data_IF_277922700228
#
_entry.id   IF_277922700228
#
_cell.length_a   1.000
_cell.length_b   1.000
_cell.length_c   1.000
_cell.angle_alpha   90.00
_cell.angle_beta   90.00
_cell.angle_gamma   90.00
#
_symmetry.space_group_name_H-M   'P 1'
#
loop_
_entity.id
_entity.type
_entity.pdbx_description
1 polymer ?
#
# COMPACT_ATOMS: atom_id res chain seq x y z
N UNK A 1 -0.67 0.71 56.65
CA UNK A 1 -0.69 -0.53 57.33
C UNK A 1 -2.18 -0.96 56.71
N UNK A 2 -2.57 -2.05 56.16
CA UNK A 2 -4.04 -2.21 56.34
C UNK A 2 -4.72 -3.07 58.18
N UNK A 3 -5.69 -2.96 58.35
CA UNK A 3 -6.55 -2.73 59.55
C UNK A 3 -6.44 -4.42 60.08
N UNK A 4 -5.47 -5.41 59.11
CA UNK A 4 -5.51 -6.95 59.60
C UNK A 4 -3.82 -7.37 59.51
N UNK A 5 -3.09 -5.79 59.69
CA UNK A 5 -0.88 -6.08 59.70
C UNK A 5 -0.96 -6.31 58.52
N UNK A 6 -1.68 -6.72 57.26
CA UNK A 6 -0.88 -7.16 56.03
C UNK A 6 -0.03 -5.84 55.76
N UNK A 7 1.51 -6.37 55.04
CA UNK A 7 2.21 -5.28 54.80
C UNK A 7 2.85 -5.92 53.20
N UNK A 8 2.64 -5.44 52.04
CA UNK A 8 3.21 -6.12 50.79
C UNK A 8 4.66 -5.44 51.34
N UNK A 9 5.19 -5.73 50.42
CA UNK A 9 7.01 -5.55 49.88
C UNK A 9 7.43 -7.02 48.66
N UNK A 10 7.08 -5.94 48.06
CA UNK A 10 7.47 -6.09 46.40
C UNK A 10 8.91 -5.71 46.13
N UNK A 11 9.23 -6.53 45.43
CA UNK A 11 10.97 -6.14 45.16
C UNK A 11 10.70 -5.02 43.81
N UNK A 12 11.96 -4.26 44.51
CA UNK A 12 12.76 -3.26 43.55
C UNK A 12 13.59 -3.31 42.70
N UNK A 13 12.60 -3.57 41.24
CA UNK A 13 13.30 -3.61 40.33
C UNK A 13 13.14 -2.65 39.05
N UNK A 14 13.11 -1.44 39.77
CA UNK A 14 13.81 -0.27 39.01
C UNK A 14 14.39 -0.36 38.03
N UNK A 15 15.56 -0.99 38.40
CA UNK A 15 17.07 -1.44 37.98
C UNK A 15 17.02 -2.08 36.65
N UNK A 16 16.04 -3.14 36.68
CA UNK A 16 15.92 -4.10 35.52
C UNK A 16 14.93 -3.09 34.05
N UNK A 17 15.87 -2.61 33.05
CA UNK A 17 15.24 -1.82 32.02
C UNK A 17 15.12 -3.53 31.27
N UNK A 18 14.03 -3.04 30.57
CA UNK A 18 13.29 -4.13 28.88
C UNK A 18 14.04 -3.98 28.26
N UNK A 19 14.71 -4.74 27.44
CA UNK A 19 15.04 -4.65 25.64
C UNK A 19 13.51 -4.29 24.92
N UNK A 20 13.48 -3.60 23.75
CA UNK A 20 12.86 -3.41 22.52
C UNK A 20 12.17 -4.45 22.41
N UNK A 21 12.87 -5.88 22.21
CA UNK A 21 12.35 -7.32 22.00
C UNK A 21 11.34 -7.56 23.38
N UNK A 22 11.51 -7.42 24.27
CA UNK A 22 11.17 -7.69 25.61
C UNK A 22 9.33 -6.91 26.04
N UNK A 23 9.75 -5.64 25.13
CA UNK A 23 8.52 -4.76 25.65
C UNK A 23 7.69 -5.27 23.81
N UNK A 24 8.29 -5.55 23.07
CA UNK A 24 7.22 -6.43 22.32
C UNK A 24 6.47 -7.71 23.14
N UNK A 25 7.24 -8.40 23.73
CA UNK A 25 6.95 -9.72 24.05
C UNK A 25 5.70 -8.98 25.08
N UNK A 26 6.25 -8.56 26.02
CA UNK A 26 5.06 -7.98 26.81
C UNK A 26 3.78 -7.33 26.32
N UNK A 27 3.72 -6.75 25.54
CA UNK A 27 2.40 -6.10 24.77
C UNK A 27 1.84 -8.11 23.81
N UNK A 28 2.45 -8.86 23.72
CA UNK A 28 1.63 -10.18 23.29
C UNK A 28 1.59 -11.02 24.22
N UNK A 29 2.29 -11.20 25.38
CA UNK A 29 1.02 -11.59 26.58
C UNK A 29 0.40 -11.16 27.08
N UNK A 30 0.53 -9.81 26.65
CA UNK A 30 -0.99 -8.60 27.29
C UNK A 30 -2.20 -9.03 26.35
N UNK A 31 -1.77 -9.03 25.18
CA UNK A 31 -2.82 -9.50 24.23
C UNK A 31 -3.50 -11.28 24.44
N UNK A 32 -2.65 -12.39 24.62
CA UNK A 32 -2.83 -13.42 24.94
C UNK A 32 -3.79 -13.59 26.08
N UNK A 33 -3.54 -12.50 27.36
CA UNK A 33 -4.13 -12.93 28.70
C UNK A 33 -5.23 -12.06 28.71
N UNK A 34 -5.33 -11.16 27.59
CA UNK A 34 -6.52 -10.99 27.17
C UNK A 34 -7.80 -11.53 26.52
N UNK A 35 -7.24 -11.91 25.69
CA UNK A 35 -7.78 -13.53 24.61
C UNK A 35 -8.11 -14.64 25.38
N UNK A 36 -7.60 -14.67 26.44
CA UNK A 36 -8.04 -16.01 27.69
C UNK A 36 -9.02 -15.34 28.35
N UNK A 37 -9.19 -14.43 28.73
CA UNK A 37 -9.91 -13.75 29.86
C UNK A 37 -11.47 -13.86 28.62
N UNK A 38 -11.29 -13.04 27.67
CA UNK A 38 -12.47 -12.73 26.33
C UNK A 38 -12.76 -14.43 26.30
N UNK A 39 -12.17 -15.13 25.96
CA UNK A 39 -12.90 -16.50 25.90
C UNK A 39 -13.45 -17.59 26.84
N UNK A 40 -12.80 -16.99 28.16
CA UNK A 40 -13.91 -17.58 29.17
C UNK A 40 -14.87 -16.94 29.29
N UNK A 41 -14.77 -15.50 29.24
CA UNK A 41 -16.01 -14.94 29.63
C UNK A 41 -17.09 -14.85 28.75
N UNK A 42 -16.82 -15.52 27.25
CA UNK A 42 -17.89 -15.87 26.32
C UNK A 42 -18.27 -17.26 26.38
N UNK A 43 -17.73 -17.78 26.87
CA UNK A 43 -18.03 -19.40 27.58
C UNK A 43 -18.86 -19.00 28.93
N UNK A 44 -18.57 -18.05 29.40
CA UNK A 44 -19.71 -18.50 30.76
C UNK A 44 -20.71 -17.25 30.08
N UNK A 45 -21.35 -16.97 28.70
CA UNK A 45 -22.87 -16.17 28.45
C UNK A 45 -22.36 -14.61 28.68
N UNK A 46 -21.18 -14.58 28.37
CA UNK A 46 -20.83 -13.03 28.41
C UNK A 46 -21.20 -12.09 26.97
N UNK A 47 -21.57 -11.17 27.13
CA UNK A 47 -21.66 -10.63 25.25
C UNK A 47 -20.72 -9.51 25.75
N UNK A 48 -20.61 -8.68 24.56
CA UNK A 48 -20.29 -7.13 24.65
C UNK A 48 -21.84 -6.03 24.25
N UNK A 49 -21.03 -4.77 25.19
CA UNK A 49 -22.09 -3.67 25.45
C UNK A 49 -21.20 -3.02 25.44
N UNK A 50 -21.68 -1.66 24.86
CA UNK A 50 -21.27 -0.18 25.27
C UNK A 50 -20.66 -0.12 26.62
N UNK A 51 -21.56 -0.16 27.40
CA UNK A 51 -21.58 -0.49 28.64
C UNK A 51 -21.79 -1.66 29.55
N UNK A 52 -20.60 -1.37 31.09
CA UNK A 52 -20.83 -2.59 31.35
C UNK A 52 -21.99 -2.92 32.12
N UNK A 53 -22.17 -4.26 32.22
CA UNK A 53 -23.88 -4.96 32.52
C UNK A 53 -23.84 -5.98 33.43
N UNK A 54 -23.45 -6.28 34.49
CA UNK A 54 -23.07 -7.45 35.97
C UNK A 54 -24.41 -8.30 35.61
N UNK A 55 -25.94 -7.85 35.93
CA UNK A 55 -26.41 -8.67 35.99
C UNK A 55 -26.95 -9.19 34.40
N UNK A 56 -27.17 -8.59 33.39
CA UNK A 56 -27.15 -8.85 32.03
C UNK A 56 -25.60 -9.74 31.31
N UNK A 57 -24.82 -9.95 31.85
CA UNK A 57 -23.92 -10.51 31.17
C UNK A 57 -22.90 -9.90 30.65
N UNK A 58 -23.03 -8.42 30.24
CA UNK A 58 -22.18 -7.65 29.54
C UNK A 58 -21.16 -6.65 29.63
N UNK A 59 -20.11 -6.82 29.17
CA UNK A 59 -18.82 -5.98 28.86
C UNK A 59 -18.64 -5.42 27.56
N UNK A 60 -18.24 -3.85 27.78
CA UNK A 60 -17.28 -3.25 26.92
C UNK A 60 -15.67 -3.59 26.48
N UNK A 61 -14.90 -4.05 27.12
CA UNK A 61 -13.90 -4.95 27.21
C UNK A 61 -14.17 -6.07 26.25
N UNK A 62 -15.08 -7.15 25.91
CA UNK A 62 -15.46 -8.04 25.27
C UNK A 62 -15.39 -7.70 23.81
N UNK A 63 -13.86 -6.84 23.40
CA UNK A 63 -13.72 -6.62 22.02
C UNK A 63 -12.48 -7.45 21.39
N UNK A 64 -11.88 -7.88 20.70
CA UNK A 64 -10.33 -8.15 20.24
C UNK A 64 -9.36 -6.87 20.81
N UNK A 65 -8.31 -7.18 21.17
CA UNK A 65 -6.90 -6.23 21.83
C UNK A 65 -7.00 -5.21 20.90
N UNK A 66 -6.81 -5.34 20.03
CA UNK A 66 -6.67 -4.17 19.18
C UNK A 66 -7.47 -3.14 19.55
N UNK A 67 -8.71 -3.26 19.62
CA UNK A 67 -9.87 -2.09 19.72
C UNK A 67 -9.90 -2.05 21.00
N UNK A 68 -9.67 -2.06 22.26
CA UNK A 68 -9.62 -1.97 23.20
C UNK A 68 -9.17 -0.27 23.38
N UNK A 69 -9.68 0.57 24.16
CA UNK A 69 -8.81 1.81 24.49
C UNK A 69 -7.22 1.30 25.41
N UNK A 70 -7.01 2.33 25.22
CA UNK A 70 -5.16 2.53 25.42
C UNK A 70 -5.44 2.93 26.96
N UNK A 71 -6.16 3.56 27.57
CA UNK A 71 -5.93 3.00 29.52
C UNK A 71 -6.20 1.51 29.51
N UNK A 72 -7.30 0.68 29.01
CA UNK A 72 -7.14 -0.92 29.81
C UNK A 72 -6.01 -1.66 29.01
N UNK A 73 -5.56 -1.58 27.51
CA UNK A 73 -4.04 -2.13 27.67
C UNK A 73 -2.97 -1.73 28.34
N UNK A 74 -2.70 -0.33 28.32
CA UNK A 74 -1.74 0.10 29.65
C UNK A 74 -1.57 -1.04 30.68
N UNK A 75 -3.22 -0.78 31.28
CA UNK A 75 -3.30 -1.72 32.65
C UNK A 75 -3.23 -3.15 32.49
N UNK A 76 -3.26 -3.70 31.10
CA UNK A 76 -2.47 -4.88 30.99
C UNK A 76 -1.08 -4.90 30.64
N UNK A 77 -0.64 -4.10 29.83
CA UNK A 77 0.52 -4.10 29.79
C UNK A 77 1.54 -3.90 31.35
N UNK A 78 1.25 -3.25 31.80
CA UNK A 78 1.91 -2.90 33.03
C UNK A 78 1.51 -4.13 34.19
N UNK A 79 0.69 -4.88 34.17
CA UNK A 79 0.68 -6.09 35.14
C UNK A 79 1.64 -7.26 34.27
N UNK A 80 1.64 -7.60 33.30
CA UNK A 80 2.38 -8.32 32.73
C UNK A 80 3.62 -7.82 32.17
N UNK A 81 4.55 -6.45 32.38
CA UNK A 81 5.23 -5.36 32.34
C UNK A 81 6.38 -6.05 33.41
N UNK A 82 5.04 -6.19 35.33
CA UNK A 82 5.98 -6.05 36.71
C UNK A 82 6.31 -7.64 36.65
N UNK A 83 5.20 -8.74 35.89
CA UNK A 83 5.93 -10.37 36.18
C UNK A 83 6.86 -10.23 35.13
N UNK A 84 7.25 -10.10 33.96
CA UNK A 84 7.96 -10.05 32.46
C UNK A 84 9.70 -9.04 33.54
N UNK A 85 9.73 -8.20 34.29
CA UNK A 85 10.60 -8.18 35.19
C UNK A 85 10.90 -8.96 36.16
N UNK A 86 9.94 -9.15 36.91
CA UNK A 86 10.23 -10.03 38.36
C UNK A 86 11.11 -11.00 37.98
N UNK A 87 11.02 -11.83 36.87
CA UNK A 87 11.57 -12.92 36.06
C UNK A 87 12.71 -12.65 35.89
N UNK A 88 13.31 -11.53 35.14
CA UNK A 88 14.20 -10.90 34.94
C UNK A 88 15.28 -11.08 36.09
N UNK A 89 14.41 -9.91 36.91
CA UNK A 89 15.10 -9.50 38.00
C UNK A 89 15.77 -10.96 39.28
N UNK A 90 15.20 -11.81 39.06
CA UNK A 90 15.58 -13.69 39.69
C UNK A 90 16.25 -14.22 38.77
N UNK A 91 17.07 -13.73 37.22
CA UNK A 91 18.01 -13.76 36.83
C UNK A 91 17.70 -14.92 35.20
N UNK A 92 16.23 -15.10 34.94
CA UNK A 92 15.49 -15.74 34.27
C UNK A 92 16.08 -14.70 32.73
N UNK A 93 16.83 -15.21 31.72
CA UNK A 93 16.76 -14.39 29.95
C UNK A 93 15.34 -14.85 29.87
N UNK A 94 14.59 -13.80 28.91
CA UNK A 94 13.77 -14.13 28.34
C UNK A 94 13.85 -13.55 26.79
N UNK A 95 14.12 -13.99 26.14
CA UNK A 95 14.25 -13.57 24.39
C UNK A 95 13.13 -14.30 23.32
N UNK A 96 12.26 -13.27 23.10
CA UNK A 96 11.76 -13.88 21.78
C UNK A 96 12.48 -14.52 20.62
N UNK A 97 11.88 -15.60 20.33
CA UNK A 97 12.46 -16.13 18.92
C UNK A 97 12.34 -15.13 18.13
N UNK A 98 13.52 -15.04 16.97
CA UNK A 98 13.85 -14.48 16.23
C UNK A 98 12.33 -14.25 15.20
N UNK A 99 12.78 -12.61 15.13
CA UNK A 99 11.12 -12.37 14.54
C UNK A 99 10.33 -13.52 13.56
N UNK A 100 9.52 -14.05 13.37
CA UNK A 100 8.58 -14.17 12.99
C UNK A 100 8.22 -13.08 12.25
N UNK A 101 8.71 -12.78 11.07
CA UNK A 101 8.64 -11.58 10.08
C UNK A 101 6.68 -11.71 10.67
N UNK A 102 6.49 -10.61 10.60
CA UNK A 102 4.74 -10.77 10.47
C UNK A 102 4.43 -10.97 8.89
N UNK A 103 4.31 -12.12 8.60
CA UNK A 103 3.22 -12.27 7.55
C UNK A 103 1.91 -11.32 7.64
N UNK A 104 1.93 -9.90 7.88
CA UNK A 104 0.72 -9.92 7.23
C UNK A 104 0.13 -10.62 5.95
N UNK A 105 -0.46 -10.91 6.77
CA UNK A 105 -1.60 -11.81 5.68
C UNK A 105 -1.88 -10.64 4.52
N UNK A 106 -0.91 -10.50 3.68
CA UNK A 106 -1.67 -9.60 2.38
C UNK A 106 -2.70 -10.21 1.92
N UNK A 107 -3.57 -9.40 2.56
CA UNK A 107 -4.78 -9.57 2.36
C UNK A 107 -4.69 -8.82 0.79
N UNK A 108 -5.34 -9.43 0.01
CA UNK A 108 -5.35 -8.98 -1.53
C UNK A 108 -5.94 -7.94 -1.87
N UNK A 109 -5.73 -6.63 -1.15
CA UNK A 109 -6.20 -5.31 -1.22
C UNK A 109 -5.69 -4.89 -2.02
N UNK A 110 -7.10 -4.99 -3.55
CA UNK A 110 -7.19 -4.33 -4.78
C UNK A 110 -6.86 -3.16 -5.08
N UNK A 111 -5.44 -2.88 -5.15
CA UNK A 111 -4.78 -1.76 -5.70
C UNK A 111 -5.87 -1.55 -6.78
N UNK A 112 -5.84 0.23 -6.81
CA UNK A 112 -6.80 0.62 -7.95
C UNK A 112 -5.81 1.59 -9.06
N UNK A 113 -6.07 1.06 -10.13
CA UNK A 113 -5.49 1.54 -11.75
C UNK A 113 -6.43 3.09 -11.75
N UNK A 114 -5.35 4.26 -12.10
CA UNK A 114 -6.30 5.21 -12.69
C UNK A 114 -5.43 5.34 -13.89
N UNK A 115 -6.03 5.63 -14.99
CA UNK A 115 -5.32 6.11 -16.09
C UNK A 115 -6.31 7.30 -16.97
N UNK A 116 -5.48 7.94 -18.08
CA UNK A 116 -6.11 8.63 -18.91
C UNK A 116 -6.83 7.99 -19.90
N UNK A 117 -7.86 8.44 -19.99
CA UNK A 117 -8.58 7.89 -21.78
C UNK A 117 -7.60 7.28 -23.00
N UNK A 118 -7.89 6.58 -23.44
CA UNK A 118 -7.21 5.65 -24.25
C UNK A 118 -7.00 6.76 -25.75
N UNK A 119 -8.39 7.83 -25.91
CA UNK A 119 -8.11 8.79 -26.94
C UNK A 119 -7.12 9.70 -27.08
N UNK A 120 -6.67 9.97 -25.82
CA UNK A 120 -5.44 10.48 -25.44
C UNK A 120 -3.90 10.48 -25.16
N UNK A 121 -4.11 9.23 -26.19
CA UNK A 121 -2.49 8.60 -26.03
C UNK A 121 -1.37 9.79 -27.13
N UNK A 122 -0.05 9.64 -26.46
CA UNK A 122 0.85 10.37 -27.20
C UNK A 122 1.84 9.47 -27.55
N UNK A 123 1.73 9.96 -28.98
CA UNK A 123 3.06 9.00 -29.89
C UNK A 123 3.95 9.67 -30.29
N UNK A 124 4.22 10.71 -30.21
CA UNK A 124 5.28 11.50 -30.43
C UNK A 124 6.19 12.75 -29.17
N UNK A 125 6.95 13.26 -29.33
CA UNK A 125 7.27 14.66 -28.51
C UNK A 125 7.71 14.61 -27.49
N UNK A 126 7.50 15.20 -26.67
CA UNK A 126 8.00 15.51 -25.70
C UNK A 126 6.87 15.74 -24.21
N UNK A 127 6.72 14.80 -23.35
CA UNK A 127 5.29 14.95 -22.49
C UNK A 127 5.60 15.12 -20.80
N UNK A 128 4.85 16.10 -20.28
CA UNK A 128 5.25 15.99 -18.49
C UNK A 128 3.83 15.89 -18.00
N UNK A 129 3.37 15.33 -16.94
CA UNK A 129 2.84 15.13 -15.82
C UNK A 129 3.21 15.41 -14.49
N UNK A 130 2.81 16.06 -13.40
CA UNK A 130 3.01 15.93 -12.24
C UNK A 130 1.89 14.80 -11.02
N UNK A 131 2.75 14.12 -10.28
CA UNK A 131 1.88 13.58 -9.63
C UNK A 131 2.77 14.00 -7.56
N UNK A 132 1.17 14.24 -7.37
CA UNK A 132 2.10 14.69 -5.69
C UNK A 132 1.64 13.35 -4.53
N UNK A 133 2.42 12.67 -4.18
CA UNK A 133 2.19 12.29 -2.92
C UNK A 133 1.83 12.50 -1.39
N UNK A 134 0.18 12.70 -1.42
CA UNK A 134 -0.41 13.05 -0.18
C UNK A 134 0.15 12.15 0.83
N UNK A 135 -0.10 10.92 0.81
CA UNK A 135 -0.01 9.93 1.70
C UNK A 135 1.72 9.23 1.49
N UNK A 136 2.39 8.75 2.04
CA UNK A 136 3.35 8.00 2.02
C UNK A 136 3.29 6.18 2.31
N UNK A 137 3.03 5.65 0.83
CA UNK A 137 2.91 3.95 1.26
C UNK A 137 2.46 3.62 -0.73
N UNK A 138 2.63 2.21 -0.35
CA UNK A 138 2.29 2.10 -1.99
C UNK A 138 1.86 2.43 -3.00
N UNK A 139 2.41 2.65 -3.41
CA UNK A 139 1.60 3.32 -4.75
C UNK A 139 2.84 3.46 -6.28
N UNK A 140 1.95 3.73 -7.00
CA UNK A 140 3.15 3.49 -8.57
C UNK A 140 2.80 4.85 -9.71
N UNK A 141 3.53 5.17 -10.32
CA UNK A 141 3.24 6.13 -11.47
C UNK A 141 4.17 6.40 -12.36
N UNK A 142 3.36 6.89 -13.63
CA UNK A 142 4.49 6.65 -14.25
C UNK A 142 3.52 6.63 -15.95
N UNK A 143 4.12 5.95 -17.44
CA UNK A 143 3.04 6.08 -18.37
C UNK A 143 2.85 4.47 -18.32
N UNK A 144 1.54 4.27 -19.21
CA UNK A 144 0.99 2.52 -19.69
C UNK A 144 0.33 2.63 -21.57
N UNK A 145 0.91 1.55 -21.79
CA UNK A 145 -0.28 1.41 -23.41
C UNK A 145 -2.09 1.59 -22.94
N UNK A 146 -2.51 2.34 -23.75
CA UNK A 146 -3.94 2.36 -23.86
C UNK A 146 -4.39 0.55 -23.32
N UNK A 147 -3.91 -0.23 -24.17
CA UNK A 147 -4.55 -1.42 -23.67
C UNK A 147 -3.78 -2.13 -22.09
N UNK A 148 -3.40 -0.99 -20.80
CA UNK A 148 -3.10 -1.56 -19.57
C UNK A 148 -4.30 -2.30 -18.75
N UNK A 149 -3.58 -3.38 -18.34
CA UNK A 149 -4.69 -4.61 -17.77
C UNK A 149 -4.95 -4.45 -15.98
N UNK A 150 -6.46 -4.33 -15.88
CA UNK A 150 -6.54 -3.69 -14.52
C UNK A 150 -6.50 -4.92 -13.56
N UNK A 151 -6.75 -6.38 -13.76
CA UNK A 151 -6.00 -7.47 -13.00
C UNK A 151 -4.81 -7.75 -12.67
N UNK A 152 -3.87 -7.31 -13.72
CA UNK A 152 -2.30 -7.50 -13.69
C UNK A 152 -1.58 -5.87 -12.95
N UNK A 153 -0.79 -6.48 -11.60
CA UNK A 153 -0.15 -5.63 -11.11
C UNK A 153 0.68 -4.31 -12.09
N UNK A 154 0.47 -2.99 -11.91
CA UNK A 154 0.95 -2.29 -12.73
C UNK A 154 2.28 -2.28 -12.72
N UNK A 155 2.98 -2.46 -13.88
CA UNK A 155 4.36 -2.24 -14.25
C UNK A 155 4.88 -4.19 -14.06
N UNK A 156 4.11 -4.86 -13.83
CA UNK A 156 4.16 -6.34 -13.91
C UNK A 156 4.53 -7.25 -15.11
N UNK A 157 3.62 -6.35 -16.18
CA UNK A 157 4.02 -6.86 -17.49
C UNK A 157 4.75 -5.82 -18.68
N UNK A 158 4.90 -5.84 -19.79
CA UNK A 158 5.27 -4.56 -20.79
C UNK A 158 4.28 -3.56 -20.85
N UNK A 159 3.30 -3.52 -20.21
CA UNK A 159 2.17 -2.97 -20.56
C UNK A 159 2.49 -1.44 -19.72
N UNK A 160 3.48 -1.42 -18.91
CA UNK A 160 3.16 0.04 -17.94
C UNK A 160 4.81 0.21 -17.75
N UNK A 161 5.41 1.47 -17.54
CA UNK A 161 6.58 1.82 -17.12
C UNK A 161 6.23 3.36 -15.90
N UNK A 162 6.23 2.61 -14.77
CA UNK A 162 6.16 2.90 -13.43
C UNK A 162 7.12 2.86 -12.52
N UNK A 163 7.36 4.21 -11.77
CA UNK A 163 8.09 4.17 -10.32
C UNK A 163 6.91 4.16 -9.38
N UNK A 164 8.12 3.62 -8.30
CA UNK A 164 7.29 3.19 -6.71
C UNK A 164 8.25 3.99 -5.97
N UNK A 165 7.52 5.25 -5.66
CA UNK A 165 8.71 6.17 -4.70
C UNK A 165 8.44 5.54 -3.26
N UNK A 166 7.61 4.76 -3.00
CA UNK A 166 7.29 4.09 -1.37
C UNK A 166 8.61 2.94 -1.10
N UNK A 167 9.13 2.27 -2.55
CA UNK A 167 10.37 1.57 -2.24
C UNK A 167 11.35 2.07 -2.77
N UNK A 168 11.41 2.47 -3.77
CA UNK A 168 12.16 3.64 -4.54
C UNK A 168 13.07 2.30 -5.88
N UNK A 169 11.83 2.38 -6.33
CA UNK A 169 11.97 1.06 -7.23
C UNK A 169 11.40 1.76 -8.39
N UNK A 170 12.11 1.45 -10.01
CA UNK A 170 11.17 1.32 -11.36
C UNK A 170 10.10 0.10 -11.54
N UNK A 171 9.65 -0.24 -12.25
CA UNK A 171 8.65 -1.12 -12.72
C UNK A 171 8.18 -1.56 -14.29
N UNK A 172 8.87 -2.46 -14.69
CA UNK A 172 8.12 -3.14 -15.97
C UNK A 172 8.80 -3.83 -16.55
N UNK A 173 8.03 -5.83 -16.63
CA UNK A 173 8.39 -6.61 -16.91
C UNK A 173 9.58 -7.13 -15.21
N UNK A 174 9.01 -6.54 -14.14
CA UNK A 174 9.51 -6.63 -12.93
C UNK A 174 9.80 -5.35 -12.19
N UNK A 175 10.64 -5.61 -11.35
CA UNK A 175 11.02 -4.13 -10.36
C UNK A 175 12.64 -4.54 -10.06
N UNK A 176 13.32 -3.19 -10.41
CA UNK A 176 14.50 -2.64 -10.16
C UNK A 176 14.62 -1.51 -9.03
N UNK A 177 15.80 -1.54 -8.04
CA UNK A 177 16.10 0.09 -7.54
C UNK A 177 16.35 1.33 -8.09
N UNK A 178 15.77 2.14 -8.37
CA UNK A 178 15.73 3.38 -9.05
C UNK A 178 15.46 4.69 -8.03
N UNK A 179 16.50 5.39 -7.93
CA UNK A 179 15.88 7.08 -7.49
C UNK A 179 15.90 6.82 -5.66
N UNK A 180 15.19 7.90 -5.22
CA UNK A 180 14.97 7.73 -3.93
C UNK A 180 13.69 7.64 -3.05
N UNK A 181 13.17 7.15 -2.19
CA UNK A 181 11.73 7.46 -1.21
C UNK A 181 11.25 8.61 -1.04
N UNK A 182 9.99 8.98 -1.82
CA UNK A 182 9.42 10.00 -1.75
C UNK A 182 8.81 10.09 -0.03
N UNK A 183 8.58 11.75 0.31
CA UNK A 183 7.84 11.72 1.34
C UNK A 183 6.73 12.25 1.60
N UNK A 184 5.58 12.53 2.37
CA UNK A 184 4.29 13.08 2.14
C UNK A 184 4.46 14.35 1.63
N UNK A 185 3.61 14.57 0.86
CA UNK A 185 3.49 15.97 -0.03
C UNK A 185 4.54 16.34 -1.33
N UNK A 186 5.61 15.06 -1.49
CA UNK A 186 6.42 15.43 -2.42
C UNK A 186 5.70 15.18 -4.09
N UNK A 187 6.56 15.99 -5.03
CA UNK A 187 5.65 15.21 -6.50
C UNK A 187 6.77 14.67 -7.11
N UNK A 188 6.16 14.22 -7.87
CA UNK A 188 7.34 12.68 -9.02
C UNK A 188 6.30 13.78 -10.29
N UNK A 189 7.47 14.06 -10.81
CA UNK A 189 7.67 14.61 -12.40
C UNK A 189 7.88 13.66 -13.41
N UNK A 190 6.51 13.18 -13.81
CA UNK A 190 6.79 11.90 -14.73
C UNK A 190 7.46 13.02 -16.14
N UNK A 191 8.25 12.48 -16.67
CA UNK A 191 8.96 12.72 -18.33
C UNK A 191 8.78 11.84 -19.48
N UNK A 192 8.42 11.85 -20.49
CA UNK A 192 8.51 10.96 -21.72
C UNK A 192 8.78 11.93 -22.76
N UNK A 193 10.08 11.27 -23.35
CA UNK A 193 10.25 11.88 -25.07
C UNK A 193 10.55 10.93 -25.74
N UNK A 194 9.43 10.68 -26.92
CA UNK A 194 9.19 9.62 -28.10
C UNK A 194 9.95 10.40 -28.88
N UNK A 195 10.82 10.98 -28.88
CA UNK A 195 11.91 11.20 -30.47
C UNK A 195 13.01 10.61 -29.56
N UNK A 196 13.94 10.42 -28.31
CA UNK A 196 15.18 9.86 -27.80
C UNK A 196 14.43 8.42 -27.06
N UNK A 197 13.54 7.91 -27.42
CA UNK A 197 12.85 7.03 -26.56
C UNK A 197 12.97 6.98 -24.78
N UNK A 198 13.00 7.61 -24.15
CA UNK A 198 13.04 7.25 -22.94
C UNK A 198 11.87 7.97 -21.87
N UNK A 199 12.12 7.41 -21.03
CA UNK A 199 11.04 7.95 -19.34
C UNK A 199 12.47 8.47 -18.68
N UNK A 200 11.73 9.41 -18.04
CA UNK A 200 12.57 9.88 -16.93
C UNK A 200 11.87 10.20 -15.79
N UNK A 201 12.27 10.74 -14.56
CA UNK A 201 11.24 10.67 -13.34
C UNK A 201 11.80 12.02 -12.20
N UNK A 202 11.54 12.77 -12.26
CA UNK A 202 11.90 13.50 -11.15
C UNK A 202 11.54 13.92 -9.94
N UNK A 203 11.91 14.37 -9.05
CA UNK A 203 11.36 14.28 -7.47
C UNK A 203 11.18 15.77 -7.05
N UNK A 204 10.34 16.40 -6.75
CA UNK A 204 10.69 18.12 -6.17
C UNK A 204 11.20 18.84 -7.26
N UNK A 205 11.50 18.61 -8.69
CA UNK A 205 12.42 19.26 -9.91
C UNK A 205 14.17 18.50 -9.80
N UNK A 206 14.26 17.81 -9.00
CA UNK A 206 15.65 17.01 -9.00
C UNK A 206 15.58 15.57 -9.92
N UNK A 207 16.10 15.41 -10.84
CA UNK A 207 16.27 13.94 -11.76
C UNK A 207 16.99 12.78 -10.89
N UNK A 208 15.99 11.59 -11.10
CA UNK A 208 16.23 10.65 -10.26
C UNK A 208 16.92 9.48 -11.04
N UNK A 209 18.17 9.30 -10.17
CA UNK A 209 19.26 8.66 -11.06
C UNK A 209 19.22 7.02 -10.45
N UNK A 210 19.87 6.11 -11.39
CA UNK A 210 20.20 4.68 -11.21
C UNK A 210 21.16 4.89 -10.09
N UNK A 211 21.47 3.55 -9.89
CA UNK A 211 22.80 3.66 -8.70
C UNK A 211 23.95 3.15 -9.92
N UNK A 212 23.70 3.34 -10.82
CA UNK A 212 24.98 3.24 -12.40
C UNK A 212 24.74 4.84 -12.56
N UNK A 213 24.10 5.70 -11.93
CA UNK A 213 24.72 7.34 -12.48
C UNK A 213 23.43 7.74 -13.90
N UNK A 214 22.74 7.41 -14.05
CA UNK A 214 21.83 7.45 -15.17
C UNK A 214 20.79 8.12 -14.77
N UNK A 215 20.22 9.24 -15.79
CA UNK A 215 18.70 9.65 -15.22
C UNK A 215 17.34 9.14 -15.99
N UNK A 216 17.89 8.20 -17.07
CA UNK A 216 16.86 7.98 -17.54
C UNK A 216 16.43 6.32 -17.05
N UNK A 217 15.13 6.73 -16.81
CA UNK A 217 14.89 5.54 -16.00
C UNK A 217 14.07 4.19 -17.03
N UNK A 218 13.13 4.21 -17.93
CA UNK A 218 13.46 3.62 -18.96
C UNK A 218 14.36 3.65 -20.33
N UNK A 219 14.91 3.38 -21.45
CA UNK A 219 15.31 3.52 -22.38
C UNK A 219 14.87 2.57 -23.48
N UNK A 220 14.90 2.95 -24.83
CA UNK A 220 14.54 2.19 -26.16
C UNK A 220 13.20 2.02 -25.53
N UNK A 221 12.37 2.41 -25.60
CA UNK A 221 10.69 2.31 -25.37
C UNK A 221 10.27 2.03 -27.06
N UNK A 222 9.57 0.98 -27.09
CA UNK A 222 8.60 0.95 -28.55
C UNK A 222 7.57 1.96 -28.37
N UNK A 223 7.28 2.74 -29.34
CA UNK A 223 6.02 3.46 -29.16
C UNK A 223 4.93 3.25 -29.45
N UNK A 224 4.61 2.06 -30.48
CA UNK A 224 3.41 1.05 -30.57
C UNK A 224 2.28 2.32 -30.42
N UNK A 225 1.25 1.56 -29.99
CA UNK A 225 0.07 2.71 -29.95
C UNK A 225 -0.10 3.90 -28.90
N UNK A 226 1.40 4.71 -28.69
CA UNK A 226 1.70 5.19 -27.94
C UNK A 226 1.31 5.18 -25.99
N UNK A 227 1.46 6.03 -25.47
CA UNK A 227 1.35 5.92 -24.26
C UNK A 227 0.50 7.02 -23.04
N UNK A 228 -0.11 6.64 -22.25
CA UNK A 228 -0.90 7.55 -21.38
C UNK A 228 -0.39 7.55 -20.13
N UNK A 229 -0.59 8.94 -19.27
CA UNK A 229 -0.53 8.97 -17.67
C UNK A 229 -1.90 7.74 -17.44
N UNK A 230 -0.74 7.31 -16.07
CA UNK A 230 -0.74 5.66 -14.93
C UNK A 230 -0.66 6.19 -13.68
N UNK A 231 -1.31 6.06 -12.77
CA UNK A 231 -1.09 5.77 -11.86
C UNK A 231 -1.94 4.61 -10.75
N UNK A 232 -0.99 3.94 -10.15
CA UNK A 232 -2.34 2.79 -8.85
C UNK A 232 -1.90 3.29 -7.79
N UNK A 233 -2.87 3.01 -6.67
CA UNK A 233 -3.06 3.45 -4.89
C UNK A 233 -3.11 2.35 -4.59
N UNK A 234 -2.32 1.82 -3.54
CA UNK A 234 -2.63 0.99 -2.50
C UNK A 234 -3.61 1.89 -1.56
N UNK A 235 -4.40 0.86 -0.73
CA UNK A 235 -5.30 0.87 0.38
C UNK A 235 -4.87 1.80 1.25
N UNK A 236 -6.21 2.63 1.73
CA UNK A 236 -5.74 3.80 2.77
C UNK A 236 -5.02 4.76 1.95
N UNK A 237 -3.69 5.33 0.22
CA UNK A 237 -3.25 5.86 0.04
C UNK A 237 -4.09 6.63 -0.37
N UNK A 238 -3.21 8.05 -0.87
CA UNK A 238 -4.05 9.40 -0.88
C UNK A 238 -2.87 9.93 -2.26
N UNK A 239 -3.59 10.45 -3.29
CA UNK A 239 -2.14 11.20 -4.35
C UNK A 239 -2.86 12.71 -4.66
N UNK A 240 -2.47 13.15 -5.44
CA UNK A 240 -3.12 14.19 -6.85
C UNK A 240 -2.51 14.25 -7.77
N UNK A 241 -3.16 13.81 -9.07
CA UNK A 241 -2.56 13.92 -10.10
C UNK A 241 -2.94 15.26 -11.01
N UNK A 242 -1.82 15.83 -11.52
CA UNK A 242 -1.77 17.39 -12.17
C UNK A 242 -1.13 16.89 -13.58
N UNK A 243 -2.75 16.72 -14.79
CA UNK A 243 -1.77 16.07 -16.03
C UNK A 243 -1.49 17.68 -16.87
N UNK A 244 -1.75 19.15 -16.51
CA UNK A 244 -1.04 20.42 -16.47
C UNK A 244 -2.25 21.21 -17.38
N UNK A 245 -3.14 21.10 -17.32
CA UNK A 245 -4.09 21.41 -17.93
C UNK A 245 -3.91 23.34 -17.40
N UNK A 246 -3.51 23.61 -16.74
CA UNK A 246 -2.88 25.08 -16.55
C UNK A 246 -1.52 24.49 -15.93
N UNK A 247 -0.62 25.52 -16.85
CA UNK A 247 0.86 25.30 -16.42
C UNK A 247 1.10 26.37 -15.18
N UNK A 248 0.66 26.97 -14.56
CA UNK A 248 0.62 27.73 -13.25
C UNK A 248 0.60 26.94 -12.24
N UNK A 249 -0.47 25.96 -12.98
CA UNK A 249 -0.33 24.50 -11.59
C UNK A 249 0.44 23.54 -10.92
N UNK A 250 1.26 23.63 -11.77
CA UNK A 250 2.62 22.30 -12.02
C UNK A 250 3.92 23.24 -11.37
N UNK A 251 3.95 22.78 -9.98
CA UNK A 251 5.03 23.34 -9.21
C UNK A 251 6.38 23.08 -9.48
N UNK A 252 7.07 22.47 -10.45
CA UNK A 252 8.02 22.05 -10.43
C UNK A 252 8.60 21.95 -12.06
N UNK A 253 7.85 22.10 -12.55
CA UNK A 253 7.61 21.85 -14.52
C UNK A 253 8.70 23.17 -15.11
N UNK A 254 8.66 24.33 -14.66
CA UNK A 254 9.33 25.40 -14.69
C UNK A 254 11.17 25.13 -15.10
N UNK A 255 11.38 23.98 -13.48
CA UNK A 255 12.63 24.12 -13.21
C UNK A 255 13.56 22.86 -14.18
N UNK A 256 11.98 21.60 -14.51
CA UNK A 256 12.48 20.02 -15.25
C UNK A 256 12.07 19.98 -16.70
N UNK A 257 10.99 20.63 -16.87
CA UNK A 257 10.36 20.36 -17.97
C UNK A 257 10.71 21.66 -19.01
N UNK A 258 10.52 23.02 -18.85
CA UNK A 258 10.27 23.52 -19.37
C UNK A 258 11.45 24.22 -20.52
N UNK A 259 12.42 24.16 -20.08
CA UNK A 259 13.83 24.22 -20.86
C UNK A 259 14.21 23.32 -21.46
N UNK A 260 13.75 22.26 -21.32
CA UNK A 260 14.23 20.98 -22.07
C UNK A 260 13.22 20.41 -23.32
N UNK A 261 11.94 21.76 -23.37
CA UNK A 261 11.32 21.60 -24.76
C UNK A 261 10.10 20.44 -23.95
N UNK A 262 9.85 20.26 -22.71
CA UNK A 262 8.47 19.36 -22.49
C UNK A 262 6.83 19.82 -23.14
N UNK A 263 5.72 19.37 -22.91
CA UNK A 263 4.71 20.52 -22.97
C UNK A 263 4.52 19.37 -21.75
N UNK A 264 3.21 20.18 -21.19
CA UNK A 264 2.43 19.25 -20.28
C UNK A 264 1.07 18.53 -21.23
N UNK A 265 0.88 17.48 -20.62
CA UNK A 265 -0.19 16.27 -21.16
C UNK A 265 -1.13 17.33 -21.59
N UNK A 266 -2.29 18.06 -20.86
CA UNK A 266 -3.24 18.46 -21.16
C UNK A 266 -3.31 20.07 -21.76
N UNK A 267 -2.08 20.48 -21.74
CA UNK A 267 -1.59 21.88 -21.76
C UNK A 267 -2.68 22.57 -23.29
N UNK A 268 -3.22 22.07 -24.10
CA UNK A 268 -4.41 22.17 -25.34
C UNK A 268 -5.44 21.89 -25.19
N UNK A 269 -5.87 21.17 -23.86
CA UNK A 269 -7.25 20.63 -23.77
C UNK A 269 -8.30 21.42 -23.07
N UNK A 270 -9.24 21.69 -23.51
CA UNK A 270 -10.53 22.37 -23.42
C UNK A 270 -11.52 22.18 -22.53
N UNK A 271 -11.29 20.99 -22.02
CA UNK A 271 -12.25 20.11 -21.52
C UNK A 271 -11.24 19.36 -20.19
N UNK A 272 -12.48 19.26 -19.26
CA UNK A 272 -11.43 18.43 -18.18
C UNK A 272 -11.18 16.78 -18.83
N UNK A 273 -9.93 16.21 -18.61
CA UNK A 273 -9.50 15.25 -19.01
C UNK A 273 -10.04 14.13 -18.28
N UNK A 274 -10.80 13.10 -19.02
CA UNK A 274 -11.15 12.01 -18.32
C UNK A 274 -10.71 10.88 -18.02
N UNK A 275 -10.60 10.52 -16.57
CA UNK A 275 -9.57 9.28 -16.03
C UNK A 275 -10.50 8.12 -15.79
N UNK A 276 -10.01 6.85 -16.54
CA UNK A 276 -10.65 5.75 -15.68
C UNK A 276 -10.14 4.87 -14.77
N UNK A 277 -10.87 4.31 -13.84
CA UNK A 277 -10.39 3.31 -12.70
C UNK A 277 -10.68 2.02 -13.04
N UNK A 278 -10.05 1.27 -12.30
CA UNK A 278 -10.50 -0.51 -12.40
C UNK A 278 -11.09 -0.36 -11.15
N UNK A 279 -12.29 -1.19 -11.90
CA UNK A 279 -13.68 -1.30 -11.36
C UNK A 279 -13.20 -2.96 -10.41
N UNK A 280 -13.61 -3.07 -8.74
CA UNK A 280 -13.41 -3.58 -7.68
C UNK A 280 -14.57 -4.74 -7.94
N UNK A 281 -15.30 -4.33 -8.82
CA UNK A 281 -17.16 -5.25 -8.50
C UNK A 281 -16.91 -6.17 -10.05
N UNK A 282 -16.81 -7.66 -9.54
CA UNK A 282 -16.21 -8.67 -10.67
C UNK A 282 -17.65 -8.08 -11.99
N UNK A 283 -17.70 -8.26 -13.19
CA UNK A 283 -18.52 -8.61 -14.27
C UNK A 283 -18.07 -9.48 -15.15
N UNK A 284 -19.45 -9.74 -15.80
CA UNK A 284 -19.20 -10.83 -16.94
C UNK A 284 -18.68 -10.26 -17.87
N UNK A 285 -17.46 -10.81 -19.18
CA UNK A 285 -17.04 -10.77 -20.07
C UNK A 285 -17.16 -11.75 -20.75
N UNK A 286 -17.51 -12.01 -22.16
CA UNK A 286 -16.92 -13.17 -22.99
C UNK A 286 -15.58 -13.26 -22.78
N UNK A 287 -15.36 -15.23 -22.23
CA UNK A 287 -14.11 -15.67 -22.58
C UNK A 287 -13.44 -15.41 -23.85
N UNK A 288 -11.81 -14.47 -23.72
CA UNK A 288 -10.88 -14.66 -24.53
C UNK A 288 -10.59 -16.00 -25.66
N UNK A 289 -10.57 -15.72 -27.10
CA UNK A 289 -10.17 -16.89 -27.70
C UNK A 289 -8.95 -17.69 -27.41
N UNK A 290 -7.77 -16.64 -26.81
CA UNK A 290 -6.66 -17.10 -26.70
C UNK A 290 -6.51 -17.08 -25.09
N UNK A 291 -7.26 -17.66 -24.09
CA UNK A 291 -7.02 -17.41 -22.88
C UNK A 291 -6.11 -18.63 -22.72
N UNK A 292 -5.14 -18.96 -21.84
CA UNK A 292 -3.73 -19.47 -21.68
C UNK A 292 -4.45 -20.88 -20.90
N UNK A 293 -5.84 -21.06 -20.14
CA UNK A 293 -6.17 -22.22 -19.18
C UNK A 293 -7.73 -22.41 -19.63
N UNK A 294 -8.23 -21.83 -21.00
CA UNK A 294 -9.65 -21.92 -20.93
C UNK A 294 -9.58 -21.81 -22.60
N UNK A 295 -10.48 -22.65 -22.98
CA UNK A 295 -11.30 -23.10 -24.42
C UNK A 295 -12.76 -23.19 -24.18
N UNK A 296 -12.98 -22.82 -25.56
CA UNK A 296 -14.85 -22.91 -25.94
C UNK A 296 -15.18 -23.24 -26.78
N UNK A 297 -15.49 -24.44 -27.48
CA UNK A 297 -15.64 -25.16 -28.01
C UNK A 297 -17.35 -25.20 -28.23
N UNK A 298 -17.73 -25.08 -29.72
CA UNK A 298 -19.31 -25.00 -30.06
C UNK A 298 -19.30 -26.29 -30.47
N UNK A 299 -20.36 -27.24 -29.71
CA UNK A 299 -20.41 -28.72 -30.49
C UNK A 299 -21.33 -28.48 -31.29
N UNK A 300 -21.83 -28.63 -32.86
CA UNK A 300 -22.78 -28.85 -33.82
C UNK A 300 -23.54 -29.94 -33.47
N UNK A 301 -24.86 -30.06 -33.45
CA UNK A 301 -25.46 -31.23 -33.08
C UNK A 301 -26.19 -31.75 -34.62
N UNK A 302 -25.97 -33.22 -34.89
CA UNK A 302 -26.58 -33.95 -36.41
C UNK A 302 -27.39 -34.83 -35.26
N UNK A 303 -28.76 -34.76 -35.80
CA UNK A 303 -29.85 -35.62 -35.62
C UNK A 303 -30.67 -35.64 -34.05
N UNK A 304 -30.68 -34.62 -33.65
CA UNK A 304 -32.03 -34.07 -32.70
C UNK A 304 -31.64 -35.05 -31.35
N UNK A 305 -30.17 -34.85 -31.46
CA UNK A 305 -29.88 -34.93 -29.83
C UNK A 305 -29.19 -33.60 -28.88
N UNK A 306 -29.92 -32.67 -28.21
CA UNK A 306 -29.54 -31.81 -27.50
C UNK A 306 -28.33 -32.19 -26.69
N UNK A 307 -27.34 -31.52 -26.80
CA UNK A 307 -26.37 -31.18 -25.49
C UNK A 307 -26.67 -31.50 -24.19
N UNK A 308 -26.85 -32.60 -23.33
CA UNK A 308 -27.08 -32.51 -22.25
C UNK A 308 -25.83 -32.04 -20.98
#
# INVERSE_FOLDING_TARGET
MQSNGYKPAPLDLNHVKLTPNQNTLVERLAENGHNVWARDRVRQGWTYSIVQDIMNKRNPRLVPYNLLDEKTKKTNRDTVCAAVRTLIGYGYNIEPPDQESKMYKVFNYKIRVFRAEKSYAVTQGKWYFEFEAVTVGEMRVGWSRPNVRADTELGADELAYVFNGFKAQRWHIGNEPFGRQWQSGDVVGCMIDLTEMNIMFTLNGEMLISDSGSEMAFKDIEIGEGFIPVCSLGLSQVSRINLGQNVSSLRYFTICGLQEGFEPFAINMKRDITMWFSKSLPQFIPVPADHPHIEVLYITCYNGLFPR
#
